data_IF_994703382533
#
_entry.id   IF_994703382533
#
_cell.length_a   1.000
_cell.length_b   1.000
_cell.length_c   1.000
_cell.angle_alpha   90.00
_cell.angle_beta   90.00
_cell.angle_gamma   90.00
#
_symmetry.space_group_name_H-M   'P 1'
#
loop_
_entity.id
_entity.type
_entity.pdbx_description
1 polymer ?
#
# COMPACT_ATOMS: atom_id res chain seq x y z
N UNK A 1 -39.69 -27.54 73.71
CA UNK A 1 -39.53 -26.65 74.50
C UNK A 1 -38.21 -26.85 74.96
N UNK A 2 -37.07 -25.17 74.78
CA UNK A 2 -36.31 -25.27 74.71
C UNK A 2 -35.62 -25.23 76.49
N UNK A 3 -34.02 -25.72 76.57
CA UNK A 3 -33.93 -25.17 78.03
C UNK A 3 -34.24 -23.89 78.92
N UNK A 4 -35.06 -23.38 78.16
CA UNK A 4 -35.36 -22.12 79.11
C UNK A 4 -37.43 -22.19 79.61
N UNK A 5 -37.84 -23.37 78.93
CA UNK A 5 -38.95 -23.48 79.13
C UNK A 5 -40.06 -22.78 78.26
N UNK A 6 -39.58 -21.94 77.10
CA UNK A 6 -40.65 -21.67 76.32
C UNK A 6 -41.03 -22.40 75.66
N UNK A 7 -42.56 -22.10 75.19
CA UNK A 7 -43.29 -22.71 74.26
C UNK A 7 -42.64 -22.73 73.09
N UNK A 8 -41.68 -23.42 72.50
CA UNK A 8 -41.45 -23.52 70.72
C UNK A 8 -43.04 -23.40 69.57
N UNK A 9 -43.00 -22.36 69.27
CA UNK A 9 -44.45 -21.75 69.18
C UNK A 9 -45.27 -22.69 67.82
N UNK A 10 -46.71 -23.18 68.62
CA UNK A 10 -47.38 -23.74 67.53
C UNK A 10 -48.03 -22.98 66.44
N UNK A 11 -47.79 -23.26 65.40
CA UNK A 11 -48.04 -22.87 64.05
C UNK A 11 -48.84 -23.50 63.62
N UNK A 12 -50.33 -22.48 63.34
CA UNK A 12 -51.39 -23.16 62.61
C UNK A 12 -51.12 -22.21 60.59
N UNK A 13 -51.52 -23.00 59.86
CA UNK A 13 -51.84 -22.44 58.69
C UNK A 13 -53.45 -21.74 58.68
N UNK A 14 -53.78 -20.55 58.25
CA UNK A 14 -54.64 -20.04 57.71
C UNK A 14 -54.83 -20.10 56.21
N UNK A 15 -56.11 -20.55 55.85
CA UNK A 15 -56.36 -20.36 54.20
C UNK A 15 -57.86 -19.89 54.22
N UNK A 16 -58.05 -19.62 52.90
CA UNK A 16 -59.53 -19.21 52.83
C UNK A 16 -60.18 -20.82 51.91
N UNK A 17 -61.12 -20.79 52.89
CA UNK A 17 -62.06 -21.78 52.58
C UNK A 17 -63.42 -21.63 52.37
N UNK A 18 -64.28 -21.75 51.15
CA UNK A 18 -65.63 -21.93 50.69
C UNK A 18 -66.13 -22.24 52.10
N UNK A 19 -67.39 -20.84 52.28
CA UNK A 19 -68.24 -21.03 53.45
C UNK A 19 -69.36 -19.96 52.78
N UNK A 20 -70.52 -20.66 52.56
CA UNK A 20 -71.84 -20.17 51.78
C UNK A 20 -72.76 -19.22 52.95
N UNK A 21 -72.55 -19.56 54.24
CA UNK A 21 -72.75 -18.20 55.47
C UNK A 21 -71.45 -16.99 55.65
N UNK A 22 -70.69 -16.76 54.73
CA UNK A 22 -69.75 -15.94 54.79
C UNK A 22 -70.20 -14.58 53.57
N UNK A 23 -70.18 -13.58 54.00
CA UNK A 23 -70.68 -12.30 52.97
C UNK A 23 -70.34 -12.33 51.70
N UNK A 24 -69.33 -13.14 51.39
CA UNK A 24 -68.24 -13.04 50.63
C UNK A 24 -68.05 -14.51 49.98
N UNK A 25 -69.02 -15.66 50.17
CA UNK A 25 -68.61 -17.48 50.22
C UNK A 25 -67.40 -17.87 50.62
N UNK A 26 -66.61 -16.73 51.17
CA UNK A 26 -65.67 -17.63 51.95
C UNK A 26 -65.11 -17.03 53.18
N UNK A 27 -63.80 -17.79 53.97
CA UNK A 27 -63.75 -17.91 55.45
C UNK A 27 -62.27 -18.14 55.75
N UNK A 28 -61.72 -17.36 56.26
CA UNK A 28 -60.41 -17.34 56.89
C UNK A 28 -61.01 -19.02 58.03
N UNK A 29 -59.90 -19.93 57.98
CA UNK A 29 -60.25 -21.29 58.74
C UNK A 29 -59.15 -22.11 58.73
N UNK A 30 -58.47 -22.84 59.99
CA UNK A 30 -57.10 -23.22 59.32
C UNK A 30 -57.19 -24.82 59.04
N UNK A 31 -56.24 -24.58 58.28
CA UNK A 31 -56.14 -25.94 57.10
C UNK A 31 -54.63 -26.74 57.15
N UNK A 32 -53.73 -26.68 57.67
CA UNK A 32 -52.98 -26.92 58.38
C UNK A 32 -52.20 -26.91 60.03
N UNK A 33 -51.24 -27.48 60.88
CA UNK A 33 -50.87 -27.39 61.52
C UNK A 33 -49.31 -27.77 61.16
N UNK A 34 -48.33 -27.29 61.49
CA UNK A 34 -47.04 -27.42 62.19
C UNK A 34 -46.70 -28.62 63.46
N UNK A 35 -46.76 -29.62 63.29
CA UNK A 35 -46.28 -30.38 64.43
C UNK A 35 -45.35 -30.97 64.48
N UNK A 36 -44.40 -31.25 65.58
CA UNK A 36 -43.42 -32.12 65.85
C UNK A 36 -44.26 -33.12 65.94
N UNK A 37 -43.76 -34.12 65.44
CA UNK A 37 -44.20 -36.00 65.40
C UNK A 37 -43.32 -36.48 66.57
N UNK A 38 -42.00 -36.16 66.82
CA UNK A 38 -40.96 -36.55 67.56
C UNK A 38 -40.31 -36.04 68.12
N UNK A 39 -40.00 -36.02 69.42
CA UNK A 39 -38.40 -34.81 70.74
C UNK A 39 -37.43 -35.07 69.86
N UNK A 40 -37.02 -35.53 69.02
CA UNK A 40 -35.46 -35.88 68.51
C UNK A 40 -35.56 -35.08 66.51
N UNK A 41 -36.72 -34.58 66.26
CA UNK A 41 -37.23 -34.02 65.12
C UNK A 41 -37.03 -32.18 65.41
N UNK A 42 -35.50 -31.53 64.50
CA UNK A 42 -35.54 -30.50 64.37
C UNK A 42 -36.20 -29.73 63.44
N UNK A 43 -37.27 -30.03 62.99
CA UNK A 43 -38.45 -29.12 61.87
C UNK A 43 -39.61 -29.99 62.48
N UNK A 44 -40.56 -29.17 62.44
CA UNK A 44 -41.88 -29.73 62.51
C UNK A 44 -42.34 -30.16 61.19
N UNK A 45 -43.46 -31.35 61.30
CA UNK A 45 -44.20 -31.70 60.10
C UNK A 45 -45.08 -31.00 59.82
N UNK A 46 -45.82 -30.18 58.48
CA UNK A 46 -47.06 -30.33 58.00
C UNK A 46 -47.90 -30.94 58.22
N UNK A 47 -48.76 -31.28 59.31
CA UNK A 47 -50.01 -31.97 59.56
C UNK A 47 -51.31 -31.60 59.08
N UNK A 48 -51.94 -32.17 57.89
CA UNK A 48 -53.32 -31.13 56.92
C UNK A 48 -52.48 -31.05 55.89
N UNK A 49 -53.48 -29.79 55.38
CA UNK A 49 -52.60 -28.72 53.92
C UNK A 49 -53.03 -29.65 52.76
N UNK A 50 -54.05 -31.24 52.42
CA UNK A 50 -54.02 -31.45 51.70
C UNK A 50 -54.69 -30.85 50.47
N UNK A 51 -55.86 -30.32 50.89
CA UNK A 51 -57.37 -29.62 50.92
C UNK A 51 -56.98 -28.04 50.77
N UNK A 52 -55.81 -27.47 50.28
CA UNK A 52 -55.57 -26.04 50.08
C UNK A 52 -56.29 -25.11 49.24
N UNK A 53 -57.34 -24.25 48.97
CA UNK A 53 -57.97 -23.85 48.02
C UNK A 53 -56.92 -22.58 47.17
N UNK A 54 -55.94 -23.14 46.85
CA UNK A 54 -54.97 -21.89 45.99
C UNK A 54 -55.72 -21.82 44.91
N UNK A 55 -55.57 -20.21 44.93
CA UNK A 55 -56.23 -19.48 43.94
C UNK A 55 -55.77 -19.61 42.08
N UNK A 56 -54.90 -20.27 41.91
CA UNK A 56 -54.25 -21.00 40.80
C UNK A 56 -54.48 -22.39 40.59
N UNK A 57 -55.25 -22.96 41.54
CA UNK A 57 -55.46 -24.32 41.66
C UNK A 57 -54.40 -25.16 42.11
N UNK A 58 -53.01 -24.64 42.09
CA UNK A 58 -51.77 -25.64 42.25
C UNK A 58 -51.11 -24.40 43.94
N UNK A 59 -50.00 -25.13 44.63
CA UNK A 59 -49.12 -24.53 45.28
C UNK A 59 -48.24 -23.48 44.38
N UNK A 60 -47.75 -22.20 44.82
CA UNK A 60 -46.85 -21.31 44.14
C UNK A 60 -46.01 -21.44 44.41
N UNK A 61 -45.16 -21.28 43.58
CA UNK A 61 -43.42 -22.01 43.53
C UNK A 61 -42.83 -20.86 44.66
N UNK A 62 -42.35 -21.58 45.55
CA UNK A 62 -41.57 -21.26 46.62
C UNK A 62 -40.34 -19.89 46.23
N UNK A 63 -40.05 -19.60 44.99
CA UNK A 63 -38.83 -18.72 44.21
C UNK A 63 -39.24 -18.70 42.88
N UNK A 64 -39.07 -17.12 42.82
CA UNK A 64 -39.45 -16.86 41.29
C UNK A 64 -37.91 -17.43 40.32
N UNK A 65 -38.23 -17.46 39.05
CA UNK A 65 -37.03 -17.89 38.21
C UNK A 65 -36.10 -17.04 37.98
N UNK A 66 -35.83 -15.61 38.97
CA UNK A 66 -35.00 -15.06 38.68
C UNK A 66 -34.04 -14.93 40.23
N UNK A 67 -34.87 -16.00 41.05
CA UNK A 67 -34.55 -15.60 42.72
C UNK A 67 -35.07 -14.20 43.10
N UNK A 68 -35.17 -13.86 44.56
CA UNK A 68 -35.89 -12.66 45.01
C UNK A 68 -35.24 -11.77 44.70
N UNK A 69 -33.69 -11.52 44.88
CA UNK A 69 -32.34 -10.78 44.83
C UNK A 69 -31.89 -10.79 43.07
N UNK A 70 -32.71 -11.79 42.46
CA UNK A 70 -32.61 -11.22 41.18
C UNK A 70 -30.68 -12.03 40.25
N UNK A 71 -30.55 -12.70 41.39
CA UNK A 71 -28.47 -13.07 40.86
C UNK A 71 -28.96 -14.14 40.38
N UNK A 72 -30.09 -14.84 40.19
CA UNK A 72 -29.47 -15.69 38.90
C UNK A 72 -30.54 -15.40 37.48
N UNK A 73 -30.52 -14.67 37.63
CA UNK A 73 -30.45 -13.50 36.18
C UNK A 73 -29.31 -12.54 35.96
N UNK A 74 -28.24 -12.50 36.81
CA UNK A 74 -27.05 -11.59 36.44
C UNK A 74 -26.45 -12.79 34.81
N UNK A 75 -25.58 -12.37 34.55
CA UNK A 75 -25.08 -12.59 32.86
C UNK A 75 -23.99 -12.67 33.71
N UNK A 76 -23.65 -14.44 32.95
CA UNK A 76 -22.44 -14.91 33.79
C UNK A 76 -21.45 -14.94 33.77
N UNK A 77 -20.66 -13.67 34.75
CA UNK A 77 -19.49 -13.57 34.65
C UNK A 77 -18.54 -14.66 34.17
N UNK A 78 -18.59 -15.74 33.76
CA UNK A 78 -17.55 -16.71 33.61
C UNK A 78 -16.39 -16.40 33.34
N UNK A 79 -15.16 -15.64 33.86
CA UNK A 79 -14.20 -15.69 33.61
C UNK A 79 -13.62 -16.60 32.06
N UNK A 80 -13.98 -17.75 32.14
CA UNK A 80 -14.08 -18.01 30.78
C UNK A 80 -14.17 -17.25 28.90
N UNK A 81 -15.38 -17.54 29.59
CA UNK A 81 -16.18 -16.31 28.48
C UNK A 81 -15.43 -14.48 28.53
N UNK A 82 -15.12 -14.09 29.51
CA UNK A 82 -14.51 -12.63 29.28
C UNK A 82 -13.14 -12.84 28.71
N UNK A 83 -12.71 -13.81 29.11
CA UNK A 83 -10.56 -13.92 28.74
C UNK A 83 -11.00 -13.93 27.35
N UNK A 84 -11.75 -15.16 26.51
CA UNK A 84 -12.49 -15.18 25.11
C UNK A 84 -12.54 -14.13 24.32
N UNK A 85 -13.52 -13.05 25.03
CA UNK A 85 -13.57 -12.07 24.29
C UNK A 85 -12.42 -10.99 24.35
N UNK A 86 -11.58 -11.06 25.42
CA UNK A 86 -10.48 -9.97 25.18
C UNK A 86 -9.44 -10.60 24.15
N UNK A 87 -9.35 -11.93 24.10
CA UNK A 87 -8.28 -12.79 23.09
C UNK A 87 -9.32 -12.20 21.70
N UNK A 88 -10.04 -12.45 21.81
CA UNK A 88 -10.85 -12.23 20.13
C UNK A 88 -10.77 -10.62 19.62
N UNK A 89 -10.71 -9.56 20.68
CA UNK A 89 -10.80 -8.38 20.73
C UNK A 89 -9.35 -7.84 20.45
N UNK A 90 -8.19 -8.95 21.48
CA UNK A 90 -6.50 -8.69 20.74
C UNK A 90 -6.53 -8.96 19.45
N UNK A 91 -6.64 -9.89 19.18
CA UNK A 91 -6.77 -10.55 18.19
C UNK A 91 -7.10 -9.65 16.88
N UNK A 92 -8.25 -8.90 16.92
CA UNK A 92 -9.10 -8.16 15.74
C UNK A 92 -7.83 -6.74 15.91
N UNK A 93 -7.49 -6.07 16.79
CA UNK A 93 -6.87 -5.16 17.01
C UNK A 93 -5.85 -5.63 16.43
N UNK A 94 -5.10 -6.30 16.39
CA UNK A 94 -3.57 -6.84 15.50
C UNK A 94 -3.69 -7.00 14.32
N UNK A 95 -5.07 -7.52 14.13
CA UNK A 95 -5.28 -7.90 12.45
C UNK A 95 -5.43 -6.54 11.78
N UNK A 96 -6.46 -5.80 12.26
CA UNK A 96 -6.67 -3.94 12.08
C UNK A 96 -4.79 -3.28 11.91
N UNK A 97 -4.31 -3.46 13.30
CA UNK A 97 -2.92 -3.27 12.87
C UNK A 97 -1.99 -3.22 11.69
N UNK A 98 -1.87 -4.82 11.72
CA UNK A 98 -1.29 -5.20 10.04
C UNK A 98 -1.81 -4.86 9.03
N UNK A 99 -3.34 -4.80 8.79
CA UNK A 99 -3.86 -4.22 7.85
C UNK A 99 -3.38 -2.46 7.63
N UNK A 100 -3.73 -1.98 8.72
CA UNK A 100 -3.64 -0.25 8.50
C UNK A 100 -1.70 -0.27 8.16
N UNK A 101 -0.89 -1.05 8.68
CA UNK A 101 0.34 -0.96 8.37
C UNK A 101 1.05 -1.59 6.77
N UNK A 102 0.32 -2.29 6.33
CA UNK A 102 0.42 -3.00 5.09
C UNK A 102 0.15 -1.70 3.95
N UNK A 103 -1.55 -1.17 4.68
CA UNK A 103 -1.94 0.18 3.96
C UNK A 103 -1.43 0.96 3.63
N UNK A 104 -0.83 2.06 4.25
CA UNK A 104 0.16 2.98 4.48
C UNK A 104 1.48 2.30 4.10
N UNK A 105 1.96 1.02 4.01
CA UNK A 105 3.19 0.74 3.09
C UNK A 105 2.90 0.89 1.46
N UNK A 106 1.61 0.53 1.45
CA UNK A 106 1.14 0.28 -0.12
C UNK A 106 0.78 1.95 -0.53
N UNK A 107 -0.03 2.50 0.01
CA UNK A 107 0.39 4.27 0.05
C UNK A 107 1.58 4.76 -0.11
N UNK A 108 2.57 4.49 0.80
CA UNK A 108 4.09 5.26 0.22
C UNK A 108 4.83 4.85 -0.58
N UNK A 109 4.27 3.25 -1.55
CA UNK A 109 4.72 3.24 -2.06
C UNK A 109 3.74 3.84 -3.74
N UNK A 110 2.71 3.85 -3.71
CA UNK A 110 1.79 4.78 -4.41
C UNK A 110 2.33 6.50 -4.45
N UNK A 111 2.55 6.94 -3.74
CA UNK A 111 2.64 8.20 -3.59
C UNK A 111 4.22 9.03 -3.33
N UNK A 112 4.89 7.86 -3.90
CA UNK A 112 6.37 8.28 -4.56
C UNK A 112 6.51 8.00 -5.99
N UNK A 113 5.32 7.98 -6.98
CA UNK A 113 5.30 7.95 -8.33
C UNK A 113 5.26 9.30 -8.90
N UNK A 114 6.90 8.83 -9.24
CA UNK A 114 7.48 9.59 -10.22
C UNK A 114 6.51 9.84 -11.64
N UNK A 115 5.37 9.28 -11.73
CA UNK A 115 4.44 9.06 -12.73
C UNK A 115 3.77 10.40 -12.97
N UNK A 116 4.05 11.36 -13.96
CA UNK A 116 3.45 12.36 -14.21
C UNK A 116 2.12 11.50 -15.23
N UNK A 117 1.08 12.18 -14.63
CA UNK A 117 -0.32 11.70 -15.47
C UNK A 117 -0.36 12.96 -16.51
N UNK A 118 -0.94 11.61 -17.94
CA UNK A 118 -0.76 13.10 -19.64
C UNK A 118 -2.10 14.12 -19.37
N UNK A 119 -2.84 13.84 -18.25
CA UNK A 119 -3.75 15.37 -17.47
C UNK A 119 -3.35 16.38 -16.97
N UNK A 120 -1.98 15.87 -16.69
CA UNK A 120 -1.18 17.64 -16.05
C UNK A 120 0.00 17.96 -17.02
N UNK A 121 0.21 17.55 -18.02
CA UNK A 121 0.65 17.86 -18.87
C UNK A 121 -0.29 18.64 -20.49
N UNK A 122 0.26 20.12 -20.45
CA UNK A 122 -0.21 20.57 -21.22
C UNK A 122 0.40 20.77 -22.39
N UNK A 123 0.03 20.09 -23.67
CA UNK A 123 1.12 20.20 -24.62
C UNK A 123 1.11 21.04 -25.45
N UNK A 124 1.95 21.84 -25.56
CA UNK A 124 2.68 22.60 -26.45
C UNK A 124 2.30 22.23 -28.40
N UNK A 125 0.71 22.71 -29.10
CA UNK A 125 0.86 22.28 -30.45
C UNK A 125 2.35 23.37 -31.23
N UNK A 126 2.86 22.51 -32.21
CA UNK A 126 3.85 23.12 -32.77
C UNK A 126 2.48 23.60 -33.92
N UNK A 127 3.05 24.99 -34.33
CA UNK A 127 1.93 25.82 -34.39
C UNK A 127 1.78 25.48 -36.08
N UNK A 128 0.77 24.63 -36.85
CA UNK A 128 0.67 24.81 -38.03
C UNK A 128 -0.17 25.31 -38.58
N UNK A 129 -0.57 26.59 -39.44
CA UNK A 129 -0.73 27.35 -39.26
C UNK A 129 -2.62 26.88 -40.24
N UNK A 130 -3.74 27.71 -39.18
CA UNK A 130 -4.45 28.20 -40.47
C UNK A 130 -6.06 27.82 -39.28
N UNK A 131 -6.00 29.31 -38.36
CA UNK A 131 -7.15 30.20 -38.12
C UNK A 131 -7.11 31.14 -37.08
N UNK A 132 -7.37 32.37 -37.56
CA UNK A 132 -6.74 33.25 -37.31
C UNK A 132 -7.41 33.87 -35.58
N UNK A 133 -6.04 34.23 -34.84
CA UNK A 133 -6.49 34.84 -34.17
C UNK A 133 -4.95 35.67 -33.68
N UNK A 134 -4.59 36.88 -33.43
CA UNK A 134 -3.70 37.92 -33.14
C UNK A 134 -3.29 37.67 -31.89
N UNK A 135 -2.53 37.03 -31.44
CA UNK A 135 -1.55 37.37 -30.54
C UNK A 135 -0.38 37.49 -30.96
N UNK A 136 0.45 38.78 -30.84
CA UNK A 136 1.78 39.12 -31.27
C UNK A 136 2.74 38.52 -30.21
N UNK A 137 3.31 37.45 -30.52
CA UNK A 137 4.33 37.02 -29.80
C UNK A 137 5.28 37.73 -30.36
N UNK A 138 7.05 38.40 -30.38
CA UNK A 138 8.29 39.15 -31.02
C UNK A 138 8.50 38.29 -31.51
N UNK A 139 8.93 38.27 -32.79
CA UNK A 139 9.61 38.26 -34.00
C UNK A 139 10.98 37.93 -33.96
N UNK A 140 11.47 36.84 -33.35
CA UNK A 140 13.06 36.11 -32.82
C UNK A 140 12.65 34.77 -32.62
N UNK A 141 11.73 34.09 -32.81
CA UNK A 141 11.56 32.60 -32.54
C UNK A 141 11.37 31.92 -34.09
N UNK A 142 11.65 32.20 -35.08
CA UNK A 142 11.59 31.43 -36.34
C UNK A 142 11.96 30.33 -37.00
N UNK A 143 13.38 29.66 -36.13
CA UNK A 143 13.84 28.86 -36.38
C UNK A 143 14.26 27.75 -35.46
N UNK A 144 13.35 27.84 -34.53
CA UNK A 144 13.72 26.51 -33.87
C UNK A 144 12.61 25.68 -33.75
N UNK A 145 12.27 24.67 -34.33
CA UNK A 145 11.15 23.86 -34.01
C UNK A 145 11.56 22.72 -33.25
N UNK A 146 10.95 22.61 -32.25
CA UNK A 146 11.08 21.59 -31.15
C UNK A 146 10.85 20.16 -32.05
N UNK A 147 11.81 19.55 -31.88
CA UNK A 147 11.71 18.11 -32.91
C UNK A 147 11.35 17.05 -32.06
N UNK A 148 10.91 17.76 -30.74
CA UNK A 148 9.97 16.10 -30.12
C UNK A 148 9.31 17.00 -29.40
N UNK A 149 8.00 15.85 -29.57
CA UNK A 149 6.75 16.62 -28.50
C UNK A 149 6.75 17.37 -27.54
N UNK A 150 6.74 18.92 -26.79
CA UNK A 150 6.58 19.35 -26.19
C UNK A 150 5.55 19.57 -25.28
N UNK A 151 5.73 19.68 -23.96
CA UNK A 151 4.78 19.94 -22.91
C UNK A 151 4.70 20.51 -21.88
N UNK A 152 4.32 21.35 -21.13
CA UNK A 152 4.09 21.83 -19.88
C UNK A 152 3.49 21.30 -18.73
N UNK A 153 4.81 20.96 -17.88
CA UNK A 153 4.40 20.06 -16.64
C UNK A 153 4.58 21.11 -15.34
N UNK A 154 3.36 21.92 -14.54
CA UNK A 154 3.72 22.94 -13.53
C UNK A 154 4.58 23.87 -13.91
N UNK A 155 4.47 24.51 -15.05
CA UNK A 155 4.96 25.81 -15.58
C UNK A 155 6.79 25.71 -16.05
N UNK A 156 7.11 23.94 -15.81
CA UNK A 156 8.41 23.52 -16.83
C UNK A 156 8.25 22.63 -17.83
N UNK A 157 9.03 23.18 -18.68
CA UNK A 157 8.95 22.30 -20.22
C UNK A 157 9.41 20.80 -19.81
N UNK A 158 8.81 20.07 -20.73
CA UNK A 158 9.64 18.78 -20.96
C UNK A 158 9.43 17.96 -22.05
N UNK A 159 9.62 16.66 -22.42
CA UNK A 159 10.12 16.46 -23.62
C UNK A 159 9.42 15.03 -23.38
N UNK A 160 8.42 14.79 -24.56
CA UNK A 160 7.52 13.75 -24.58
C UNK A 160 7.89 12.63 -25.75
N UNK A 161 8.36 11.62 -25.61
CA UNK A 161 8.28 10.75 -26.18
C UNK A 161 7.45 9.80 -25.84
N UNK A 162 6.39 9.22 -27.35
CA UNK A 162 4.98 8.20 -27.21
C UNK A 162 5.91 7.07 -26.84
N UNK A 163 5.58 6.05 -26.40
CA UNK A 163 5.96 4.45 -26.75
C UNK A 163 4.53 3.89 -27.61
N UNK A 164 5.20 3.00 -28.30
CA UNK A 164 3.98 2.33 -29.60
C UNK A 164 3.84 1.00 -28.85
N UNK A 165 3.16 1.16 -27.42
CA UNK A 165 2.61 -0.07 -26.44
C UNK A 165 1.20 0.25 -26.33
N UNK A 166 0.13 -0.28 -26.27
CA UNK A 166 -0.81 -0.37 -25.92
C UNK A 166 -1.49 0.36 -24.35
N UNK A 167 -0.52 -0.87 -23.37
CA UNK A 167 -0.79 -0.74 -22.08
C UNK A 167 1.00 -0.90 -21.70
N UNK A 168 1.26 -0.07 -20.80
CA UNK A 168 2.83 -0.42 -19.77
C UNK A 168 2.39 -0.42 -18.70
N UNK A 169 2.43 -1.42 -17.52
CA UNK A 169 1.57 -1.80 -16.39
C UNK A 169 3.12 -2.10 -15.54
N UNK A 170 3.25 -0.42 -14.19
CA UNK A 170 4.42 -0.56 -13.68
C UNK A 170 3.97 -1.79 -12.78
N UNK A 171 4.53 -2.86 -12.80
CA UNK A 171 4.22 -3.72 -10.99
C UNK A 171 4.90 -3.30 -10.30
N UNK A 172 4.58 -3.90 -9.12
CA UNK A 172 4.75 -3.96 -7.51
C UNK A 172 6.45 -3.76 -7.95
N UNK A 173 6.80 -5.25 -8.19
CA UNK A 173 8.94 -4.91 -8.11
C UNK A 173 9.42 -3.61 -8.91
N UNK A 174 8.79 -3.15 -10.05
CA UNK A 174 9.56 -1.95 -10.80
C UNK A 174 9.21 -0.98 -9.83
N UNK A 175 8.05 -0.68 -8.93
CA UNK A 175 8.12 0.18 -8.60
C UNK A 175 8.99 0.42 -6.99
N UNK A 176 9.30 -0.63 -6.39
CA UNK A 176 10.21 -0.60 -5.21
C UNK A 176 11.64 -0.54 -6.19
N UNK A 177 11.99 -1.08 -7.26
CA UNK A 177 13.36 -0.85 -7.57
C UNK A 177 13.18 0.56 -8.02
N UNK A 178 12.22 1.31 -8.61
CA UNK A 178 12.79 2.85 -8.94
C UNK A 178 12.75 3.47 -7.71
N UNK A 179 12.16 3.50 -6.39
CA UNK A 179 11.95 3.99 -5.40
C UNK A 179 13.34 3.64 -4.14
N UNK A 180 13.80 2.59 -4.40
CA UNK A 180 15.42 2.08 -4.12
C UNK A 180 16.44 3.21 -4.93
N UNK A 181 16.16 3.62 -6.22
CA UNK A 181 16.97 3.97 -6.96
C UNK A 181 17.08 5.64 -6.73
N UNK A 182 15.70 6.00 -6.35
CA UNK A 182 15.20 7.23 -5.73
C UNK A 182 15.96 7.94 -4.57
N UNK A 183 15.43 6.31 -3.67
CA UNK A 183 16.06 6.66 -2.43
C UNK A 183 17.88 7.33 -2.67
N UNK A 184 18.61 6.71 -3.42
CA UNK A 184 20.06 7.08 -3.60
C UNK A 184 20.35 8.15 -3.04
N UNK A 185 21.59 8.45 -2.44
CA UNK A 185 21.95 9.61 -2.04
C UNK A 185 22.93 10.52 -2.93
N UNK A 186 23.00 9.33 -3.81
CA UNK A 186 24.32 9.93 -5.35
C UNK A 186 22.89 9.98 -6.34
N UNK A 187 22.90 10.97 -7.48
CA UNK A 187 22.33 10.74 -8.65
C UNK A 187 22.63 9.56 -9.27
N UNK A 188 21.33 8.81 -10.13
CA UNK A 188 21.50 7.69 -10.52
C UNK A 188 21.72 8.09 -11.95
N UNK A 189 23.10 7.54 -12.44
CA UNK A 189 23.86 8.18 -13.49
C UNK A 189 23.11 7.43 -14.89
N UNK A 190 22.68 5.92 -14.61
CA UNK A 190 21.86 5.10 -16.07
C UNK A 190 20.90 4.37 -15.42
N UNK A 191 19.95 3.96 -15.56
CA UNK A 191 18.71 3.14 -15.60
C UNK A 191 18.10 2.49 -17.04
N UNK A 192 18.62 0.99 -17.04
CA UNK A 192 17.72 0.40 -18.18
C UNK A 192 16.25 -0.35 -17.32
N UNK A 193 15.34 0.74 -18.15
CA UNK A 193 14.05 0.09 -17.87
C UNK A 193 13.29 -1.11 -18.44
N UNK A 194 13.19 -2.37 -18.88
CA UNK A 194 12.70 -3.25 -19.67
C UNK A 194 11.10 -3.54 -19.46
N UNK A 195 10.43 -3.49 -19.69
CA UNK A 195 8.94 -3.34 -20.15
C UNK A 195 7.91 -4.47 -21.00
N UNK A 196 8.52 -5.21 -21.21
CA UNK A 196 8.52 -6.38 -21.72
C UNK A 196 8.69 -7.99 -21.01
N UNK A 197 7.40 -8.78 -20.72
CA UNK A 197 7.74 -9.83 -20.26
C UNK A 197 8.25 -11.07 -20.34
N UNK A 198 8.52 -11.33 -21.80
CA UNK A 198 8.99 -12.60 -22.62
C UNK A 198 10.26 -12.01 -22.65
N UNK A 199 10.86 -11.30 -21.58
CA UNK A 199 11.91 -10.33 -22.43
C UNK A 199 13.20 -11.28 -20.85
N UNK A 200 13.81 -12.19 -20.63
CA UNK A 200 14.66 -12.17 -19.22
C UNK A 200 15.84 -11.12 -19.04
N UNK A 201 16.35 -11.00 -17.84
CA UNK A 201 17.75 -9.82 -18.06
C UNK A 201 18.49 -10.35 -17.17
N UNK A 202 20.01 -11.33 -17.54
CA UNK A 202 20.90 -11.21 -16.81
C UNK A 202 21.22 -10.21 -16.31
N UNK A 203 21.35 -9.77 -15.31
CA UNK A 203 22.63 -8.82 -14.60
C UNK A 203 23.97 -9.28 -13.92
N UNK A 204 24.97 -8.97 -14.21
CA UNK A 204 25.63 -9.17 -13.41
C UNK A 204 26.37 -8.16 -12.84
N UNK A 205 26.77 -7.69 -11.88
CA UNK A 205 26.91 -6.40 -10.79
C UNK A 205 28.85 -6.21 -10.92
N UNK A 206 29.37 -7.38 -11.72
CA UNK A 206 30.67 -7.17 -11.83
C UNK A 206 31.06 -6.17 -13.35
N UNK A 207 29.97 -5.75 -14.39
CA UNK A 207 30.26 -5.51 -15.10
C UNK A 207 30.06 -4.03 -14.71
N UNK A 208 29.53 -3.53 -13.49
CA UNK A 208 28.80 -2.01 -13.36
C UNK A 208 29.83 -1.47 -12.83
N UNK A 209 30.62 -0.26 -13.12
CA UNK A 209 31.02 0.78 -12.34
C UNK A 209 30.04 1.95 -12.38
N UNK A 210 30.80 3.14 -11.81
CA UNK A 210 29.82 4.22 -11.48
C UNK A 210 29.47 5.13 -12.58
N UNK A 211 29.95 4.64 -13.93
CA UNK A 211 29.57 5.34 -15.14
C UNK A 211 29.38 4.26 -16.40
N UNK A 212 29.33 2.97 -16.37
CA UNK A 212 29.24 1.75 -17.34
C UNK A 212 28.23 1.14 -16.61
N UNK A 213 26.84 0.70 -17.01
CA UNK A 213 25.66 0.09 -16.27
C UNK A 213 25.81 -0.86 -17.80
N UNK A 214 26.21 -2.29 -17.61
CA UNK A 214 25.80 -3.51 -18.34
C UNK A 214 24.56 -4.63 -18.16
N UNK A 215 23.70 -4.89 -18.79
CA UNK A 215 23.52 -6.14 -18.78
C UNK A 215 22.29 -7.06 -19.77
N UNK A 216 22.54 -8.30 -20.08
CA UNK A 216 22.19 -9.32 -21.18
C UNK A 216 20.70 -9.31 -21.21
N UNK A 217 20.44 -9.42 -22.23
CA UNK A 217 18.93 -9.14 -22.53
C UNK A 217 18.41 -10.09 -23.59
N UNK A 218 17.80 -11.46 -22.72
CA UNK A 218 17.44 -12.86 -23.49
C UNK A 218 16.38 -12.56 -24.62
N UNK A 219 15.83 -12.78 -25.80
CA UNK A 219 14.87 -13.16 -25.92
C UNK A 219 14.84 -14.61 -26.54
N UNK A 220 14.03 -15.14 -25.91
CA UNK A 220 14.41 -16.64 -26.80
C UNK A 220 16.04 -17.09 -26.94
N UNK A 221 16.30 -17.14 -28.31
CA UNK A 221 17.36 -17.97 -28.51
C UNK A 221 18.65 -16.61 -28.69
N UNK A 222 17.73 -15.34 -28.77
CA UNK A 222 18.66 -14.01 -28.87
C UNK A 222 19.20 -13.54 -27.57
N UNK A 223 20.28 -12.94 -27.45
CA UNK A 223 21.37 -12.31 -26.40
C UNK A 223 21.37 -10.83 -26.86
N UNK A 224 21.16 -9.79 -26.21
CA UNK A 224 21.47 -8.64 -26.91
C UNK A 224 22.22 -8.61 -25.35
N UNK A 225 23.76 -7.87 -25.61
CA UNK A 225 24.49 -6.96 -24.54
C UNK A 225 23.88 -5.75 -24.37
N UNK A 226 23.37 -4.99 -23.47
CA UNK A 226 22.73 -3.95 -23.16
C UNK A 226 23.76 -3.06 -22.68
N UNK A 227 24.62 -1.67 -23.13
CA UNK A 227 25.62 -1.19 -22.31
C UNK A 227 25.40 0.08 -22.10
N UNK A 228 24.83 0.85 -21.20
CA UNK A 228 24.42 1.78 -21.23
C UNK A 228 26.00 3.20 -20.33
N UNK A 229 26.06 3.74 -20.82
CA UNK A 229 27.29 4.86 -20.73
C UNK A 229 27.00 6.43 -19.73
N UNK A 230 27.80 6.77 -19.08
CA UNK A 230 27.55 8.35 -18.91
C UNK A 230 29.10 8.48 -18.15
N UNK A 231 29.34 9.69 -19.90
CA UNK A 231 31.01 10.12 -19.62
C UNK A 231 31.22 11.74 -18.54
N UNK A 232 31.67 11.97 -17.96
CA UNK A 232 31.31 12.78 -17.58
C UNK A 232 31.98 14.24 -18.16
N UNK A 233 31.71 15.37 -17.97
CA UNK A 233 32.30 16.74 -19.06
C UNK A 233 33.34 16.98 -18.90
N UNK A 234 34.52 17.09 -17.39
CA UNK A 234 34.89 17.59 -17.09
C UNK A 234 36.59 16.64 -16.83
N UNK A 235 36.22 15.17 -17.05
CA UNK A 235 36.96 13.96 -17.19
C UNK A 235 37.79 13.64 -19.00
N UNK A 236 38.73 12.94 -18.62
CA UNK A 236 39.36 12.53 -20.17
C UNK A 236 38.55 11.60 -20.66
N UNK A 237 37.94 11.38 -21.95
CA UNK A 237 37.53 10.25 -23.08
C UNK A 237 37.60 9.02 -22.86
N UNK A 238 39.22 9.69 -23.08
CA UNK A 238 40.07 8.28 -23.41
C UNK A 238 40.04 6.63 -22.43
N UNK A 239 40.13 7.55 -20.51
CA UNK A 239 39.73 6.74 -20.12
C UNK A 239 38.78 6.11 -19.53
N UNK A 240 37.36 6.61 -20.01
CA UNK A 240 35.95 5.75 -19.90
C UNK A 240 36.44 4.69 -21.64
N UNK A 241 37.13 5.06 -23.01
CA UNK A 241 36.53 4.22 -23.70
C UNK A 241 37.38 2.89 -23.79
N UNK A 242 38.77 3.46 -22.90
CA UNK A 242 39.40 2.28 -22.67
C UNK A 242 38.97 0.79 -21.62
N UNK A 243 37.58 1.64 -21.07
CA UNK A 243 37.19 0.01 -19.80
C UNK A 243 35.68 -0.31 -20.57
N UNK A 244 35.51 0.20 -21.52
CA UNK A 244 34.32 -0.33 -22.40
C UNK A 244 34.57 -1.65 -23.56
N UNK A 245 35.66 -1.87 -24.16
CA UNK A 245 35.72 -2.99 -24.92
C UNK A 245 35.88 -4.46 -23.45
N UNK A 246 36.43 -3.81 -22.16
CA UNK A 246 36.78 -4.80 -20.94
C UNK A 246 35.27 -5.27 -20.82
N UNK A 247 34.08 -4.79 -20.84
CA UNK A 247 32.97 -4.51 -20.74
C UNK A 247 31.95 -5.93 -21.50
N UNK A 248 32.64 -5.27 -23.21
CA UNK A 248 32.07 -6.11 -24.39
C UNK A 248 32.76 -8.00 -24.37
N UNK A 249 33.83 -7.71 -23.80
CA UNK A 249 34.98 -9.33 -23.85
C UNK A 249 33.57 -9.84 -22.56
N UNK A 250 33.10 -9.35 -21.68
CA UNK A 250 32.60 -9.98 -20.67
C UNK A 250 30.79 -10.41 -20.70
N UNK A 251 30.22 -9.68 -21.72
CA UNK A 251 29.03 -9.91 -21.97
C UNK A 251 28.57 -11.24 -22.84
N UNK A 252 30.05 -12.39 -23.61
CA UNK A 252 29.64 -13.26 -24.10
C UNK A 252 28.75 -13.36 -25.29
N UNK A 253 28.55 -12.00 -26.13
CA UNK A 253 27.47 -11.66 -27.47
C UNK A 253 27.83 -10.79 -28.07
N UNK A 254 28.00 -11.39 -29.05
CA UNK A 254 28.44 -10.45 -30.86
C UNK A 254 27.49 -9.74 -30.66
N UNK A 255 26.17 -9.36 -29.92
CA UNK A 255 25.52 -8.22 -30.56
C UNK A 255 25.21 -7.42 -29.21
N UNK A 256 25.57 -5.95 -29.21
CA UNK A 256 26.09 -5.03 -28.25
C UNK A 256 25.44 -3.60 -29.05
N UNK A 257 24.38 -3.29 -28.04
CA UNK A 257 24.23 -2.01 -28.02
C UNK A 257 24.21 -1.01 -27.16
N UNK A 258 24.93 -0.15 -27.46
CA UNK A 258 26.23 0.47 -26.50
C UNK A 258 25.19 2.17 -26.73
N UNK A 259 24.65 2.53 -25.71
CA UNK A 259 23.68 3.86 -25.49
C UNK A 259 24.42 4.40 -24.65
N UNK A 260 24.24 6.13 -24.26
CA UNK A 260 24.30 6.77 -23.03
C UNK A 260 24.95 8.61 -23.65
N UNK A 261 25.30 9.10 -22.69
CA UNK A 261 25.54 10.50 -22.34
C UNK A 261 27.28 10.35 -22.40
N UNK A 262 27.95 10.80 -23.41
CA UNK A 262 29.07 10.50 -23.99
C UNK A 262 29.86 11.84 -24.07
N UNK A 263 28.66 13.07 -23.20
CA UNK A 263 29.23 14.53 -23.38
C UNK A 263 30.05 15.14 -24.34
N UNK A 264 30.07 14.34 -25.71
CA UNK A 264 31.06 14.70 -26.81
C UNK A 264 30.21 15.31 -28.52
N UNK A 265 31.04 16.56 -28.63
CA UNK A 265 30.29 16.70 -29.86
C UNK A 265 31.09 16.08 -31.44
N UNK A 266 29.95 15.47 -32.55
CA UNK A 266 30.60 14.76 -33.20
C UNK A 266 29.28 15.27 -34.14
N UNK A 267 29.78 15.65 -35.64
CA UNK A 267 29.15 15.40 -37.10
C UNK A 267 27.83 13.95 -37.06
N UNK A 268 28.85 13.01 -36.99
CA UNK A 268 28.45 11.46 -36.52
C UNK A 268 27.45 11.50 -36.30
N UNK A 269 26.66 11.97 -35.08
CA UNK A 269 25.33 11.54 -34.22
C UNK A 269 24.95 13.63 -34.00
N UNK A 270 24.91 13.95 -35.70
CA UNK A 270 24.44 15.34 -36.00
C UNK A 270 24.53 16.53 -35.29
N UNK A 271 25.83 16.89 -35.08
CA UNK A 271 26.18 18.21 -34.03
C UNK A 271 26.49 19.08 -35.61
N UNK A 272 27.10 20.25 -35.87
CA UNK A 272 27.31 20.99 -36.59
C UNK A 272 28.74 21.63 -36.52
N UNK A 273 29.16 20.78 -35.37
CA UNK A 273 30.65 20.97 -35.35
C UNK A 273 31.28 19.80 -34.41
N UNK A 274 32.55 19.27 -34.95
CA UNK A 274 32.88 18.38 -34.03
C UNK A 274 33.72 18.91 -32.64
N UNK A 275 34.46 18.40 -31.66
CA UNK A 275 35.09 18.49 -30.71
C UNK A 275 36.47 18.46 -31.14
N UNK A 276 37.83 18.90 -31.92
CA UNK A 276 38.92 18.27 -32.27
C UNK A 276 39.68 17.46 -31.40
N UNK A 277 39.63 17.36 -30.09
CA UNK A 277 39.99 16.02 -29.30
C UNK A 277 39.37 14.97 -28.91
N UNK A 278 38.40 14.99 -28.96
CA UNK A 278 37.04 13.74 -28.59
C UNK A 278 37.20 12.95 -29.93
N UNK A 279 36.94 13.83 -31.06
CA UNK A 279 36.23 13.15 -32.60
C UNK A 279 37.69 11.97 -32.58
N UNK A 280 39.08 12.22 -32.14
CA UNK A 280 40.21 11.38 -32.54
C UNK A 280 40.28 9.86 -31.68
N UNK A 281 39.72 9.80 -30.89
CA UNK A 281 39.20 8.92 -29.52
C UNK A 281 38.21 8.11 -30.24
N UNK A 282 36.83 8.61 -30.45
CA UNK A 282 35.52 8.10 -30.87
C UNK A 282 36.09 7.78 -32.15
N UNK A 283 36.48 8.06 -33.21
CA UNK A 283 36.71 7.41 -34.36
C UNK A 283 37.80 6.37 -34.36
N UNK A 284 38.53 6.15 -33.84
CA UNK A 284 39.70 5.09 -33.53
C UNK A 284 38.88 4.26 -32.96
N UNK A 285 38.03 4.03 -31.36
CA UNK A 285 37.21 3.34 -30.73
C UNK A 285 35.91 2.72 -31.66
N UNK A 286 35.37 3.30 -32.36
CA UNK A 286 34.04 3.09 -33.21
C UNK A 286 34.78 2.45 -34.39
N UNK A 287 35.94 2.54 -34.87
CA UNK A 287 36.38 1.87 -35.85
C UNK A 287 37.22 0.64 -34.99
N UNK A 288 37.54 0.52 -34.31
CA UNK A 288 38.65 -0.68 -33.90
C UNK A 288 37.26 -1.48 -33.61
N UNK A 289 36.60 -1.32 -32.78
CA UNK A 289 35.33 -1.90 -32.01
C UNK A 289 34.42 -2.42 -33.35
N UNK A 290 34.40 -1.74 -34.59
CA UNK A 290 33.27 -2.19 -35.10
C UNK A 290 31.62 -1.74 -35.03
N UNK A 291 32.00 -0.74 -34.37
CA UNK A 291 30.83 -0.07 -34.14
C UNK A 291 29.88 0.65 -35.35
N UNK A 292 28.38 0.30 -35.07
CA UNK A 292 28.37 1.30 -36.32
C UNK A 292 26.65 2.39 -35.24
N UNK A 293 26.53 3.45 -35.74
CA UNK A 293 26.19 4.84 -35.19
C UNK A 293 24.97 4.62 -35.88
N UNK A 294 23.43 4.33 -35.04
CA UNK A 294 22.23 4.67 -35.81
C UNK A 294 21.23 6.02 -35.66
N UNK A 295 22.67 6.94 -35.41
CA UNK A 295 21.50 8.45 -35.08
C UNK A 295 21.40 8.94 -36.92
N UNK A 296 20.16 8.76 -37.24
CA UNK A 296 19.66 9.22 -38.53
C UNK A 296 19.05 10.64 -38.70
N UNK A 297 19.16 11.40 -37.59
CA UNK A 297 18.65 13.00 -37.42
C UNK A 297 19.53 13.93 -37.21
N UNK A 298 19.28 14.83 -37.16
CA UNK A 298 19.91 16.46 -36.62
C UNK A 298 19.02 16.74 -35.55
N UNK A 299 18.54 15.88 -35.05
CA UNK A 299 17.17 16.59 -33.55
C UNK A 299 18.65 16.49 -32.69
N UNK A 300 18.50 18.04 -31.97
CA UNK A 300 19.24 17.45 -30.82
C UNK A 300 18.63 16.94 -29.64
N UNK A 301 19.80 16.09 -29.03
CA UNK A 301 19.54 15.17 -27.79
C UNK A 301 19.28 15.66 -26.76
N UNK A 302 19.90 17.28 -26.23
CA UNK A 302 19.87 17.78 -25.16
C UNK A 302 19.69 19.62 -25.74
N UNK A 303 18.75 20.12 -25.45
CA UNK A 303 18.33 21.51 -25.59
C UNK A 303 17.94 22.02 -24.09
N UNK A 304 18.40 23.34 -23.61
CA UNK A 304 18.34 23.44 -22.44
C UNK A 304 18.11 25.02 -22.97
N UNK A 305 16.71 25.34 -22.00
CA UNK A 305 16.13 26.75 -22.12
C UNK A 305 16.72 27.62 -21.17
N UNK A 306 17.79 28.54 -21.00
CA UNK A 306 18.37 29.07 -20.44
C UNK A 306 17.86 30.56 -20.14
N UNK A 307 16.51 30.60 -19.22
CA UNK A 307 16.23 31.94 -18.90
C UNK A 307 17.25 32.85 -18.04
N UNK A 308 17.85 33.42 -19.22
CA UNK A 308 18.62 35.04 -18.67
C UNK A 308 17.62 36.36 -18.08
N UNK A 309 17.24 35.73 -16.57
CA UNK A 309 17.11 37.22 -16.35
C UNK A 309 17.72 38.53 -15.90
N UNK A 310 17.03 39.43 -17.02
CA UNK A 310 17.42 40.91 -17.48
C UNK A 310 18.48 40.84 -15.83
N UNK A 311 19.43 41.45 -15.09
CA UNK A 311 20.38 41.77 -14.25
C UNK A 311 19.50 43.27 -14.24
N UNK A 312 18.90 43.40 -13.17
CA UNK A 312 18.29 44.72 -12.74
C UNK A 312 19.59 45.98 -12.50
N UNK A 313 19.89 46.48 -13.71
CA UNK A 313 20.59 47.88 -13.31
C UNK A 313 19.97 48.54 -12.24
N UNK A 314 20.59 48.62 -10.98
CA UNK A 314 20.73 49.99 -10.36
C UNK A 314 21.97 50.39 -10.30
#
# INVERSE_FOLDING_TARGET
>A
MDPAGDAEGNFTVVGLVPDAAAPGGWRARPVAAFRYTSTTDLLPELVGGKEIAWIGGKPPVAEPPCGFDGVKCALPHDPGVISAAAAVAAAAVLAAALLLRHYRYEQKLASVLWRIEAKDLTFIPAYNTQSGDKWSAPAEAEQRRAHTTIALYRGNVVAVKRLHKKSIDVTRAIRKELKQATLQRQPVKAIIIILSSDVDVEEDQTFNDENVLAAVVKAGNCRIGVVTVYFERDMLLERYLDNVPHVYSKLETDRIILEGDINAWSIWWGRQQTQCCAWYYLCNFYNVEGLHIPNERNTPTLEVYRVTTPSRMW
#
